data_IF_386236736312
#
_entry.id   IF_386236736312
#
_cell.length_a   1.000
_cell.length_b   1.000
_cell.length_c   1.000
_cell.angle_alpha   90.00
_cell.angle_beta   90.00
_cell.angle_gamma   90.00
#
_symmetry.space_group_name_H-M   'P 1'
#
loop_
_entity.id
_entity.type
_entity.pdbx_description
1 polymer ?
#
# COMPACT_ATOMS: atom_id res chain seq x y z
N UNK A 1 6.10 -45.41 -5.42
CA UNK A 1 4.80 -44.03 -5.11
C UNK A 1 4.23 -43.47 -4.24
N UNK A 2 4.79 -42.35 -3.89
CA UNK A 2 4.89 -41.62 -2.80
C UNK A 2 4.86 -40.21 -3.54
N UNK A 3 3.79 -39.20 -3.96
CA UNK A 3 3.44 -37.76 -4.06
C UNK A 3 3.25 -37.44 -2.86
N UNK A 4 4.10 -36.50 -2.43
CA UNK A 4 3.74 -35.50 -1.25
C UNK A 4 2.09 -34.71 -1.73
N UNK A 5 1.47 -34.81 -1.35
CA UNK A 5 0.36 -33.91 -1.51
C UNK A 5 0.58 -33.08 -0.40
N UNK A 6 0.93 -31.85 -1.24
CA UNK A 6 1.08 -30.50 -0.70
C UNK A 6 -0.50 -29.61 -0.81
N UNK A 7 -0.69 -29.91 0.13
CA UNK A 7 -2.05 -29.05 0.35
C UNK A 7 -1.75 -27.91 0.93
N UNK A 8 -1.46 -26.64 0.03
CA UNK A 8 -1.17 -25.30 0.18
C UNK A 8 -2.72 -24.83 -0.06
N UNK A 9 -2.87 -24.16 1.17
CA UNK A 9 -4.22 -23.58 1.31
C UNK A 9 -4.07 -22.42 0.36
N UNK A 10 -3.86 -22.57 -0.64
CA UNK A 10 -3.87 -21.12 -1.50
C UNK A 10 -5.10 -20.33 -1.29
N UNK A 11 -5.64 -19.11 -0.16
CA UNK A 11 -6.57 -18.41 -0.80
C UNK A 11 -7.12 -18.66 -2.05
N UNK A 12 -8.29 -18.58 -2.24
CA UNK A 12 -8.77 -19.32 -3.76
C UNK A 12 -8.54 -18.43 -4.61
N UNK A 13 -7.78 -18.79 -5.52
CA UNK A 13 -6.64 -17.81 -6.66
C UNK A 13 -7.48 -17.22 -7.38
N UNK A 14 -8.81 -17.76 -7.38
CA UNK A 14 -10.36 -16.44 -7.88
C UNK A 14 -10.67 -15.39 -6.96
N UNK A 15 -10.34 -15.10 -5.69
CA UNK A 15 -10.46 -13.91 -4.37
C UNK A 15 -9.40 -13.37 -5.32
N UNK A 16 -7.36 -13.45 -4.68
CA UNK A 16 -6.83 -12.69 -5.07
C UNK A 16 -6.92 -11.82 -6.71
N UNK A 17 -7.63 -13.17 -7.78
CA UNK A 17 -7.78 -12.82 -8.95
C UNK A 17 -8.73 -11.32 -9.47
N UNK A 18 -9.72 -11.32 -8.40
CA UNK A 18 -10.83 -10.39 -8.28
C UNK A 18 -10.53 -9.23 -7.80
N UNK A 19 -9.32 -9.35 -6.49
CA UNK A 19 -8.91 -7.82 -5.50
C UNK A 19 -7.96 -7.57 -7.01
N UNK A 20 -6.91 -7.95 -7.71
CA UNK A 20 -6.54 -7.68 -8.81
C UNK A 20 -7.24 -7.03 -10.18
N UNK A 21 -8.18 -7.36 -10.11
CA UNK A 21 -8.91 -7.47 -11.73
C UNK A 21 -8.87 -5.41 -10.99
N UNK A 22 -9.39 -5.39 -10.12
CA UNK A 22 -9.76 -3.96 -9.64
C UNK A 22 -8.72 -2.97 -9.27
N UNK A 23 -7.40 -3.08 -9.33
CA UNK A 23 -6.44 -2.40 -8.95
C UNK A 23 -6.00 -2.17 -10.00
N UNK A 24 -5.63 -3.20 -10.99
CA UNK A 24 -5.05 -3.38 -12.58
C UNK A 24 -5.10 -2.30 -13.34
N UNK A 25 -5.90 -1.32 -13.60
CA UNK A 25 -6.33 -0.37 -14.53
C UNK A 25 -5.51 0.67 -14.20
N UNK A 26 -5.56 0.90 -12.83
CA UNK A 26 -5.12 1.99 -12.14
C UNK A 26 -3.07 1.93 -12.14
N UNK A 27 -3.39 0.83 -11.70
CA UNK A 27 -1.53 0.46 -11.86
C UNK A 27 -1.13 0.39 -13.03
N UNK A 28 -1.39 -0.40 -13.54
CA UNK A 28 -1.34 -0.62 -15.03
C UNK A 28 -1.03 0.82 -15.65
N UNK A 29 -1.87 1.45 -15.42
CA UNK A 29 -1.76 3.55 -16.63
C UNK A 29 -0.57 4.16 -15.23
N UNK A 30 -0.19 3.63 -14.49
CA UNK A 30 0.79 4.58 -13.45
C UNK A 30 2.35 3.53 -13.79
N UNK A 31 2.99 5.01 -13.65
CA UNK A 31 4.73 4.72 -13.56
C UNK A 31 4.86 4.23 -11.72
N UNK A 32 5.83 2.84 -11.88
CA UNK A 32 6.95 2.93 -10.08
C UNK A 32 7.83 4.36 -10.09
N UNK A 33 7.37 4.93 -9.24
CA UNK A 33 8.27 5.72 -8.83
C UNK A 33 9.64 5.15 -7.84
N UNK A 34 9.48 4.68 -6.50
CA UNK A 34 10.03 4.43 -5.60
C UNK A 34 9.50 3.13 -4.94
N UNK A 35 10.19 2.62 -4.14
CA UNK A 35 9.68 1.34 -2.96
C UNK A 35 10.52 1.45 -2.30
N UNK A 36 9.59 1.97 -0.88
CA UNK A 36 10.76 1.62 0.09
C UNK A 36 9.60 0.66 1.08
N UNK A 37 10.82 0.10 2.23
CA UNK A 37 10.61 -0.92 2.92
C UNK A 37 10.44 -0.52 4.65
N UNK A 38 9.76 -1.47 5.42
CA UNK A 38 9.58 -1.29 6.62
C UNK A 38 10.69 -2.41 7.50
N UNK A 39 11.45 -2.42 8.61
CA UNK A 39 12.31 -2.88 8.79
C UNK A 39 11.28 -4.70 8.97
N UNK A 40 11.37 -6.26 8.85
CA UNK A 40 13.08 -6.29 8.52
C UNK A 40 12.74 -5.81 7.21
N UNK A 41 14.14 -5.07 6.83
CA UNK A 41 14.74 -4.77 5.50
C UNK A 41 15.02 -6.14 4.54
N UNK A 42 14.73 -6.45 2.79
CA UNK A 42 15.67 -7.06 2.78
C UNK A 42 16.98 -7.27 1.81
N UNK A 43 17.49 -7.90 1.26
CA UNK A 43 19.26 -7.45 1.15
C UNK A 43 19.20 -6.18 0.26
N UNK A 44 18.47 -5.78 -0.66
CA UNK A 44 18.34 -4.48 -1.79
C UNK A 44 17.11 -3.64 -0.83
N UNK A 45 16.65 -3.79 -0.02
CA UNK A 45 15.42 -2.73 0.28
C UNK A 45 15.81 -1.72 1.30
N UNK A 46 15.46 -0.16 0.79
CA UNK A 46 15.48 1.36 1.40
C UNK A 46 14.41 0.93 2.40
N UNK A 47 14.61 1.96 3.00
CA UNK A 47 13.24 2.86 4.12
C UNK A 47 13.47 4.46 3.48
N UNK A 48 11.97 4.79 3.55
CA UNK A 48 11.68 6.07 2.85
C UNK A 48 13.01 6.70 3.31
N UNK A 49 13.49 7.96 2.31
CA UNK A 49 14.03 9.08 2.71
C UNK A 49 13.90 9.91 3.91
N UNK A 50 13.87 10.84 4.81
CA UNK A 50 13.04 10.75 5.99
C UNK A 50 12.58 12.67 5.57
N UNK A 51 12.95 12.88 4.34
CA UNK A 51 12.04 14.17 3.20
C UNK A 51 11.49 13.63 2.59
N UNK A 52 10.96 12.34 2.14
CA UNK A 52 9.89 12.66 1.51
C UNK A 52 8.75 12.63 1.54
N UNK A 53 7.93 13.08 1.17
CA UNK A 53 6.95 13.69 1.19
C UNK A 53 5.68 12.37 2.24
N UNK A 54 5.97 11.01 1.83
CA UNK A 54 5.69 10.56 2.49
C UNK A 54 6.07 9.16 3.34
N UNK A 55 6.22 8.45 4.18
CA UNK A 55 6.71 7.59 5.87
C UNK A 55 5.62 7.04 5.78
N UNK A 56 6.60 5.32 5.63
CA UNK A 56 5.40 4.45 5.78
C UNK A 56 6.25 4.04 7.09
N UNK A 57 5.23 3.43 8.33
CA UNK A 57 5.55 3.11 9.82
C UNK A 57 5.11 2.33 10.14
N UNK A 58 5.64 0.85 10.78
CA UNK A 58 5.23 -0.02 11.06
C UNK A 58 6.52 -1.51 11.15
N UNK A 59 5.98 -2.88 10.95
CA UNK A 59 6.86 -3.55 10.65
C UNK A 59 6.14 -4.75 9.50
N UNK A 60 7.29 -5.30 9.08
CA UNK A 60 7.34 -6.35 7.70
C UNK A 60 6.29 -5.69 6.95
N UNK A 61 6.52 -3.94 6.15
CA UNK A 61 5.33 -3.38 5.39
C UNK A 61 6.38 -3.29 3.80
N UNK A 62 6.05 -2.80 2.97
CA UNK A 62 6.01 -2.60 1.82
C UNK A 62 5.41 -1.36 1.45
N UNK A 63 6.00 -0.24 0.86
CA UNK A 63 5.59 1.02 0.28
C UNK A 63 5.84 0.74 -1.47
N UNK A 64 4.86 0.69 -2.23
CA UNK A 64 5.23 1.00 -3.44
C UNK A 64 4.38 2.80 -3.57
N UNK A 65 5.40 3.31 -4.58
CA UNK A 65 4.99 4.65 -4.99
C UNK A 65 4.44 5.02 -6.42
N UNK A 66 3.81 5.38 -6.66
CA UNK A 66 3.00 5.40 -8.19
C UNK A 66 2.51 6.91 -8.67
N UNK A 67 3.02 7.07 -10.11
CA UNK A 67 2.12 8.36 -10.17
C UNK A 67 1.07 7.77 -11.73
N UNK A 68 -0.20 8.14 -11.71
CA UNK A 68 -0.87 8.32 -12.45
C UNK A 68 -0.78 9.18 -14.32
N UNK A 69 -0.83 8.69 -15.07
CA UNK A 69 -1.05 9.72 -16.01
C UNK A 69 -1.88 10.87 -15.82
N UNK A 70 -1.59 11.76 -15.79
CA UNK A 70 -2.38 12.98 -15.44
C UNK A 70 -2.24 13.27 -13.37
N UNK A 71 -1.33 13.10 -13.12
CA UNK A 71 -0.32 13.25 -12.06
C UNK A 71 -0.77 13.18 -10.44
N UNK A 72 -1.71 12.32 -10.61
CA UNK A 72 -2.39 12.04 -9.15
C UNK A 72 -1.21 10.22 -9.10
N UNK A 73 -0.54 10.87 -7.50
CA UNK A 73 0.11 9.93 -6.64
C UNK A 73 -0.95 8.61 -6.37
N UNK A 74 -0.55 7.28 -6.30
CA UNK A 74 -0.82 6.30 -5.61
C UNK A 74 0.26 5.48 -5.09
N UNK A 75 -0.60 4.87 -3.67
CA UNK A 75 0.25 4.43 -3.26
C UNK A 75 -0.24 3.02 -2.92
N UNK A 76 0.88 2.16 -3.17
CA UNK A 76 0.58 0.65 -2.61
C UNK A 76 1.05 0.41 -1.75
N UNK A 77 0.59 -0.30 -0.15
CA UNK A 77 1.27 -0.60 0.86
C UNK A 77 1.07 -2.54 0.97
N UNK A 78 2.09 -3.30 1.52
CA UNK A 78 1.83 -4.35 1.45
C UNK A 78 2.26 -5.12 2.40
N UNK A 79 1.15 -5.59 3.48
CA UNK A 79 2.19 -6.64 4.37
C UNK A 79 2.95 -8.11 3.74
N UNK A 80 4.18 -7.52 4.50
CA UNK A 80 4.81 -8.86 3.82
C UNK A 80 5.05 -10.20 4.50
N UNK A 81 4.31 -9.93 5.97
CA UNK A 81 3.75 -11.13 6.70
C UNK A 81 2.73 -12.18 6.82
N UNK A 82 3.22 -12.78 6.01
CA UNK A 82 1.64 -13.94 5.30
C UNK A 82 0.65 -14.34 6.25
N UNK A 83 1.62 -14.71 7.97
CA UNK A 83 0.79 -15.19 9.20
C UNK A 83 -0.07 -14.07 10.26
N UNK A 84 0.29 -12.81 9.92
CA UNK A 84 -0.02 -12.03 11.26
C UNK A 84 -0.67 -10.43 10.31
N UNK A 85 -1.58 -9.69 11.06
CA UNK A 85 -2.38 -8.63 10.71
C UNK A 85 -1.14 -7.45 10.99
N UNK A 86 -0.84 -6.55 10.16
CA UNK A 86 0.14 -5.54 10.59
C UNK A 86 -0.48 -4.37 10.40
N UNK A 87 -0.58 -3.14 11.24
CA UNK A 87 -0.90 -1.66 11.86
C UNK A 87 0.68 -1.54 10.83
N UNK A 88 -0.31 -0.20 9.89
CA UNK A 88 0.75 0.82 9.15
C UNK A 88 -0.40 2.04 9.25
N UNK A 89 1.28 2.74 9.96
CA UNK A 89 1.03 3.83 9.79
C UNK A 89 1.32 4.92 8.61
N UNK A 90 0.68 5.54 8.07
CA UNK A 90 1.38 6.51 7.05
C UNK A 90 1.39 8.06 7.07
N UNK A 91 2.49 8.58 7.48
CA UNK A 91 2.43 9.92 7.89
C UNK A 91 3.12 10.78 5.98
N UNK A 92 2.41 12.09 6.50
CA UNK A 92 2.23 13.13 5.33
C UNK A 92 2.65 14.09 5.44
N UNK A 93 3.63 15.09 4.85
CA UNK A 93 3.77 16.44 4.79
C UNK A 93 2.43 17.23 4.24
N UNK A 94 2.45 18.44 4.10
CA UNK A 94 1.70 19.48 4.46
C UNK A 94 0.66 19.33 3.13
N UNK A 95 1.35 18.82 2.17
CA UNK A 95 1.33 19.23 0.50
C UNK A 95 -0.02 18.31 0.31
N UNK A 96 0.18 17.13 1.18
CA UNK A 96 -1.60 16.35 1.02
C UNK A 96 -2.64 16.62 1.50
N UNK A 97 -3.50 16.85 0.83
CA UNK A 97 -4.80 17.21 1.35
C UNK A 97 -6.08 15.95 1.55
N UNK A 98 -5.80 15.38 0.80
CA UNK A 98 -7.11 13.83 0.84
C UNK A 98 -5.89 12.63 0.29
N UNK A 99 -6.69 11.22 1.45
CA UNK A 99 -6.15 10.16 0.96
C UNK A 99 -7.60 9.52 0.91
N UNK A 100 -7.65 8.62 -0.23
CA UNK A 100 -8.73 7.31 -0.17
C UNK A 100 -8.15 6.46 -0.68
N UNK A 101 -9.11 5.46 -0.06
CA UNK A 101 -8.65 4.10 0.02
C UNK A 101 -9.39 3.05 -1.09
N UNK A 102 -8.86 2.30 -2.12
CA UNK A 102 -9.97 1.55 -2.77
C UNK A 102 -10.49 0.43 -1.87
N UNK A 103 -11.75 -0.27 -2.11
CA UNK A 103 -12.15 -1.27 -2.04
C UNK A 103 -12.29 -1.89 -2.97
N UNK A 104 -11.14 -3.18 -2.90
CA UNK A 104 -10.72 -4.20 -3.63
C UNK A 104 -11.49 -5.18 -3.61
N UNK A 105 -13.16 -5.62 -3.13
CA UNK A 105 -13.86 -5.85 -4.16
C UNK A 105 -14.82 -5.34 -5.06
N UNK A 106 -15.07 -4.11 -5.14
CA UNK A 106 -15.60 -3.59 -5.85
C UNK A 106 -15.56 -2.09 -6.91
N UNK A 107 -13.65 -1.77 -6.25
CA UNK A 107 -12.87 -0.88 -7.35
C UNK A 107 -13.47 0.87 -6.88
N UNK A 108 -14.56 0.78 -6.02
CA UNK A 108 -14.94 1.88 -5.19
C UNK A 108 -13.89 2.48 -4.26
N UNK A 109 -13.55 4.32 -4.57
CA UNK A 109 -12.79 4.84 -3.40
C UNK A 109 -13.99 5.27 -2.27
N UNK A 110 -12.78 5.20 -1.12
CA UNK A 110 -13.56 5.85 0.14
C UNK A 110 -12.18 6.42 0.36
N UNK A 111 -13.11 8.00 1.19
CA UNK A 111 -11.89 8.71 1.74
C UNK A 111 -11.43 8.32 3.07
N UNK A 112 -10.61 8.34 3.75
CA UNK A 112 -9.82 7.74 4.43
C UNK A 112 -9.74 9.26 5.36
N UNK A 113 -9.71 9.37 6.75
CA UNK A 113 -9.19 10.43 8.09
C UNK A 113 -8.11 10.21 7.96
N UNK A 114 -8.17 11.67 7.76
CA UNK A 114 -6.29 11.90 7.93
C UNK A 114 -6.76 12.57 9.39
N UNK A 115 -5.56 11.86 10.31
CA UNK A 115 -5.38 13.23 11.54
C UNK A 115 -4.65 13.40 11.18
N UNK A 116 -4.42 14.89 12.00
CA UNK A 116 -3.28 16.02 12.16
C UNK A 116 -2.76 16.46 14.09
N UNK A 117 -1.62 15.65 14.29
CA UNK A 117 -0.55 16.06 15.01
C UNK A 117 0.15 16.71 15.22
N UNK A 118 0.73 17.75 15.48
CA UNK A 118 1.69 18.93 15.21
C UNK A 118 1.23 19.43 13.80
N UNK A 119 2.68 18.96 13.29
CA UNK A 119 3.04 19.27 11.87
C UNK A 119 3.02 18.10 11.05
N UNK A 120 2.45 16.80 11.71
CA UNK A 120 2.57 15.69 10.46
C UNK A 120 1.23 15.19 10.67
N UNK A 121 0.58 15.33 9.37
CA UNK A 121 -0.55 14.48 8.37
C UNK A 121 -0.28 13.42 8.74
N UNK A 122 -1.36 12.33 8.96
CA UNK A 122 -1.10 11.01 8.87
C UNK A 122 -2.60 10.14 8.66
N UNK A 123 -2.75 8.54 8.46
CA UNK A 123 -3.77 7.81 8.39
C UNK A 123 -3.06 6.27 8.66
N UNK A 124 -3.79 5.37 9.49
CA UNK A 124 -3.54 4.40 9.90
C UNK A 124 -4.26 3.55 9.15
N UNK A 125 -3.96 2.22 9.06
CA UNK A 125 -4.58 0.73 7.82
C UNK A 125 -3.92 0.06 9.49
N UNK A 126 -5.27 -1.17 9.02
CA UNK A 126 -4.73 -2.53 9.30
C UNK A 126 -4.71 -3.29 7.98
N UNK A 127 -3.85 -4.42 7.96
CA UNK A 127 -3.52 -5.13 6.87
C UNK A 127 -3.54 -6.78 6.84
N UNK A 128 -4.04 -6.98 6.52
CA UNK A 128 -4.37 -8.48 6.55
C UNK A 128 -2.82 -9.66 5.74
N UNK A 129 -2.95 -10.68 6.37
CA UNK A 129 -1.50 -11.02 6.13
C UNK A 129 -1.42 -11.41 4.76
N UNK A 130 0.00 -11.00 4.08
CA UNK A 130 0.23 -11.02 3.03
C UNK A 130 -0.77 -9.89 2.14
N UNK A 131 -1.52 -9.55 3.18
CA UNK A 131 -2.44 -8.52 2.03
C UNK A 131 -1.66 -7.08 1.41
N UNK A 132 -2.52 -6.36 0.60
CA UNK A 132 -2.23 -4.97 0.07
C UNK A 132 -3.28 -4.08 -0.20
N UNK A 133 -3.13 -2.75 -0.11
CA UNK A 133 -4.04 -1.67 0.11
C UNK A 133 -3.54 -0.69 -0.95
N UNK A 134 -4.54 -0.45 -1.78
CA UNK A 134 -4.09 0.96 -2.53
C UNK A 134 -4.82 2.17 -2.22
N UNK A 135 -4.19 3.09 -2.43
CA UNK A 135 -4.73 4.27 -1.70
C UNK A 135 -4.33 5.34 -3.20
N UNK A 136 -5.20 5.90 -3.53
CA UNK A 136 -5.26 7.71 -4.12
C UNK A 136 -4.85 8.55 -2.97
N UNK A 137 -3.69 9.29 -3.61
CA UNK A 137 -3.45 10.78 -2.71
C UNK A 137 -3.52 11.85 -3.37
N UNK A 138 -3.96 12.67 -2.95
CA UNK A 138 -4.39 14.04 -3.74
C UNK A 138 -3.57 15.16 -3.18
N UNK A 139 -2.55 15.51 -3.57
CA UNK A 139 -1.74 16.77 -3.17
C UNK A 139 -2.01 18.18 -4.13
N UNK A 140 -1.49 19.51 -3.29
CA UNK A 140 -1.04 20.59 -3.68
C UNK A 140 0.39 20.30 -4.36
N UNK A 141 0.20 20.05 -6.05
CA UNK A 141 0.87 20.42 -6.98
C UNK A 141 1.47 22.06 -6.28
N UNK A 142 2.90 22.30 -6.32
CA UNK A 142 3.18 23.22 -6.28
C UNK A 142 3.65 24.37 -7.92
#
# INVERSE_FOLDING_TARGET
>A
DGKLDMYITLPHLTEVAKEVQYMSPFLSNSRSIEIYHTDPLPISGGKSPKDNWCQLNGINLLLGVFKENGGKDLLLITNKNTGQNQKATISFDLTVKGVAKMNKKNGKWSDLTIHSAEEKRFTELEISPGDGELLKVIRKIK
#
